data_IF_118141813498
#
_entry.id   IF_118141813498
#
_cell.length_a   1.000
_cell.length_b   1.000
_cell.length_c   1.000
_cell.angle_alpha   90.00
_cell.angle_beta   90.00
_cell.angle_gamma   90.00
#
_symmetry.space_group_name_H-M   'P 1'
#
loop_
_entity.id
_entity.type
_entity.pdbx_description
1 polymer ?
#
# COMPACT_ATOMS: atom_id res chain seq x y z
N UNK A 1 -14.73 1.03 7.30
CA UNK A 1 -15.92 2.47 8.03
C UNK A 1 -16.22 2.02 9.69
N UNK A 2 -17.10 0.54 9.16
CA UNK A 2 -17.56 0.18 10.20
C UNK A 2 -16.34 0.01 11.53
N UNK A 3 -15.00 -0.16 11.45
CA UNK A 3 -14.13 -0.24 12.68
C UNK A 3 -13.77 1.57 13.14
N UNK A 4 -13.72 2.11 12.18
CA UNK A 4 -13.50 3.49 12.36
C UNK A 4 -14.99 4.18 13.57
N UNK A 5 -16.00 4.04 12.82
CA UNK A 5 -17.20 4.35 12.90
C UNK A 5 -17.08 3.66 15.14
N UNK A 6 -17.03 2.60 15.13
CA UNK A 6 -16.66 2.09 16.38
C UNK A 6 -15.72 2.66 17.47
N UNK A 7 -14.51 2.88 16.96
CA UNK A 7 -13.61 3.73 17.39
C UNK A 7 -13.58 5.14 17.89
N UNK A 8 -14.53 6.02 17.39
CA UNK A 8 -15.37 7.08 17.53
C UNK A 8 -14.60 8.22 16.24
N UNK A 9 -14.36 7.70 14.93
CA UNK A 9 -13.69 8.91 14.36
C UNK A 9 -14.85 9.64 13.61
N UNK A 10 -15.02 11.15 14.00
CA UNK A 10 -15.85 12.00 14.00
C UNK A 10 -16.30 12.03 12.45
N UNK A 11 -15.27 12.07 11.49
CA UNK A 11 -15.74 12.40 10.02
C UNK A 11 -14.85 11.18 9.67
N UNK A 12 -15.81 10.40 8.50
CA UNK A 12 -15.51 9.08 7.39
C UNK A 12 -15.75 9.50 6.30
N UNK A 13 -15.00 9.52 5.35
CA UNK A 13 -15.37 9.74 3.62
C UNK A 13 -14.85 8.29 3.13
N UNK A 14 -16.01 7.62 2.73
CA UNK A 14 -15.99 6.31 1.71
C UNK A 14 -15.96 6.67 0.31
N UNK A 15 -14.89 6.59 -0.74
CA UNK A 15 -14.38 6.62 -1.98
C UNK A 15 -14.72 5.12 -2.47
N UNK A 16 -15.71 5.31 -3.71
CA UNK A 16 -15.96 4.04 -4.39
C UNK A 16 -16.20 4.30 -5.73
N UNK A 17 -15.39 3.49 -6.85
CA UNK A 17 -15.77 3.75 -7.99
C UNK A 17 -16.73 3.33 -8.48
N UNK A 18 -17.27 2.31 -7.73
CA UNK A 18 -18.56 1.17 -8.67
C UNK A 18 -19.61 1.64 -7.79
N UNK A 19 -20.41 2.67 -8.81
CA UNK A 19 -21.76 2.59 -8.26
C UNK A 19 -22.93 2.12 -7.09
N UNK A 20 -22.51 0.81 -7.97
CA UNK A 20 -23.65 -0.54 -7.74
C UNK A 20 -23.02 -0.82 -5.99
N UNK A 21 -22.00 -0.48 -5.73
CA UNK A 21 -21.34 -1.01 -4.32
C UNK A 21 -22.09 0.03 -3.42
N UNK A 22 -21.49 1.25 -3.95
CA UNK A 22 -22.58 2.48 -3.15
C UNK A 22 -23.99 2.22 -2.92
N UNK A 23 -24.64 1.72 -4.23
CA UNK A 23 -26.27 1.68 -4.15
C UNK A 23 -26.50 0.51 -3.46
N UNK A 24 -25.91 -0.43 -3.16
CA UNK A 24 -25.72 -1.82 -2.45
C UNK A 24 -25.54 -0.94 -0.82
N UNK A 25 -24.58 -0.40 -0.28
CA UNK A 25 -24.40 0.49 1.03
C UNK A 25 -24.91 0.98 1.60
N UNK A 26 -26.09 1.79 0.28
CA UNK A 26 -26.42 2.94 1.09
C UNK A 26 -27.82 2.92 0.84
N UNK A 27 -28.50 2.29 -0.32
CA UNK A 27 -29.71 2.51 -0.60
C UNK A 27 -30.79 1.43 -0.62
N UNK A 28 -30.11 -0.06 -1.12
CA UNK A 28 -30.33 -1.37 -1.42
C UNK A 28 -31.26 -1.48 0.09
N UNK A 29 -32.86 -1.76 0.03
CA UNK A 29 -33.46 -2.68 0.89
C UNK A 29 -32.77 -4.05 1.07
N UNK A 30 -32.68 -4.48 2.32
CA UNK A 30 -31.94 -5.86 2.78
C UNK A 30 -30.49 -5.78 3.08
N UNK A 31 -29.65 -5.38 2.24
CA UNK A 31 -28.58 -4.42 2.49
C UNK A 31 -27.97 -3.75 3.56
N UNK A 32 -28.57 -2.58 3.22
CA UNK A 32 -28.81 -1.28 4.29
C UNK A 32 -29.36 -1.38 5.94
N UNK A 33 -30.28 -2.65 6.11
CA UNK A 33 -30.52 -3.32 7.08
C UNK A 33 -29.43 -4.09 7.68
N UNK A 34 -28.43 -4.54 7.13
CA UNK A 34 -27.58 -5.83 7.37
C UNK A 34 -26.29 -4.77 7.82
N UNK A 35 -26.31 -3.49 6.91
CA UNK A 35 -24.73 -3.19 6.75
C UNK A 35 -24.72 -1.83 7.82
N UNK A 36 -25.94 -1.43 8.32
CA UNK A 36 -26.54 -0.16 9.53
C UNK A 36 -25.36 1.21 8.37
N UNK A 37 -24.59 1.16 7.71
CA UNK A 37 -23.06 2.17 7.60
C UNK A 37 -24.13 3.52 6.76
N UNK A 38 -25.69 3.07 6.48
CA UNK A 38 -26.44 4.91 5.83
C UNK A 38 -27.25 5.21 7.22
N UNK A 39 -26.75 4.60 8.22
CA UNK A 39 -27.60 4.95 9.57
C UNK A 39 -26.26 5.99 10.41
N UNK A 40 -25.24 5.92 9.89
CA UNK A 40 -24.66 6.51 10.93
C UNK A 40 -23.99 8.41 10.54
N UNK A 41 -24.39 9.16 11.36
CA UNK A 41 -24.14 10.40 10.77
C UNK A 41 -22.96 10.70 10.29
N UNK A 42 -22.21 9.90 10.77
CA UNK A 42 -20.37 10.49 10.70
C UNK A 42 -19.76 10.15 9.34
N UNK A 43 -20.68 9.34 8.37
CA UNK A 43 -20.03 8.41 7.11
C UNK A 43 -20.80 9.23 5.77
N UNK A 44 -20.29 9.46 5.35
CA UNK A 44 -20.18 9.83 3.93
C UNK A 44 -19.62 9.11 3.18
N UNK A 45 -20.24 8.92 1.78
CA UNK A 45 -20.04 7.98 0.57
C UNK A 45 -20.19 9.05 -0.66
N UNK A 46 -19.02 8.55 -1.20
CA UNK A 46 -18.14 9.52 -2.76
C UNK A 46 -18.09 8.53 -3.63
N UNK A 47 -19.34 8.37 -4.70
CA UNK A 47 -18.84 7.51 -6.10
C UNK A 47 -17.73 8.19 -6.64
N UNK A 48 -16.55 7.94 -6.66
CA UNK A 48 -15.52 8.43 -8.19
C UNK A 48 -14.69 7.13 -7.45
N UNK A 49 -13.67 7.82 -8.61
CA UNK A 49 -12.23 7.03 -8.00
C UNK A 49 -11.56 7.80 -7.53
N UNK A 50 -10.45 7.29 -6.81
CA UNK A 50 -9.90 7.31 -5.55
C UNK A 50 -8.90 8.58 -5.81
N UNK A 51 -7.89 8.58 -6.81
CA UNK A 51 -7.07 9.46 -7.25
C UNK A 51 -7.24 10.68 -7.72
N UNK A 52 -8.31 10.29 -8.54
CA UNK A 52 -9.39 11.77 -8.63
C UNK A 52 -9.81 12.80 -8.18
N UNK A 53 -10.63 11.61 -7.07
CA UNK A 53 -10.94 12.63 -5.93
C UNK A 53 -10.08 13.20 -5.75
N UNK A 54 -9.20 12.96 -4.69
CA UNK A 54 -8.25 13.28 -4.16
C UNK A 54 -7.53 14.49 -4.78
N UNK A 55 -7.19 14.12 -5.88
CA UNK A 55 -6.49 15.47 -6.88
C UNK A 55 -7.27 16.72 -6.73
N UNK A 56 -8.53 16.80 -6.56
CA UNK A 56 -9.73 17.41 -6.70
C UNK A 56 -9.83 18.00 -5.24
N UNK A 57 -10.12 17.31 -3.95
CA UNK A 57 -10.71 17.75 -3.04
C UNK A 57 -9.57 18.62 -2.29
N UNK A 58 -9.67 19.55 -1.44
CA UNK A 58 -8.97 20.46 -0.53
C UNK A 58 -8.97 20.01 0.70
N UNK A 59 -9.78 18.53 1.28
CA UNK A 59 -9.80 18.23 2.33
C UNK A 59 -8.32 17.71 2.72
N UNK A 60 -7.76 17.52 4.23
CA UNK A 60 -7.35 16.99 5.18
C UNK A 60 -7.59 16.16 5.50
N UNK A 61 -7.16 15.26 5.94
CA UNK A 61 -6.95 13.75 6.52
C UNK A 61 -6.07 13.64 7.55
N UNK A 62 -6.39 12.73 8.75
CA UNK A 62 -5.51 12.19 9.82
C UNK A 62 -5.53 10.93 9.36
N UNK A 63 -6.23 10.10 8.43
CA UNK A 63 -5.56 8.86 8.48
C UNK A 63 -6.51 8.83 6.77
N UNK A 64 -5.49 8.10 5.97
CA UNK A 64 -5.68 7.35 4.31
C UNK A 64 -5.67 6.43 4.36
N UNK A 65 -6.88 5.48 4.33
CA UNK A 65 -6.72 3.95 4.56
C UNK A 65 -7.11 3.45 3.18
N UNK A 66 -6.12 2.95 2.55
CA UNK A 66 -6.25 2.23 1.12
C UNK A 66 -6.25 0.43 1.56
N UNK A 67 -7.02 -0.09 2.49
CA UNK A 67 -6.74 -1.65 2.71
C UNK A 67 -7.40 -2.68 1.20
N UNK A 68 -7.13 -3.37 1.18
CA UNK A 68 -7.19 -4.20 0.21
C UNK A 68 -8.61 -3.90 -1.23
N UNK A 69 -7.68 -2.61 -1.49
CA UNK A 69 -8.93 -1.52 -2.52
C UNK A 69 -8.78 -2.79 -3.52
N UNK A 70 -7.68 -3.89 -3.85
CA UNK A 70 -7.83 -4.79 -5.65
C UNK A 70 -7.98 -5.98 -4.64
N UNK A 71 -9.28 -6.99 -5.42
CA UNK A 71 -9.19 -7.92 -5.05
C UNK A 71 -8.67 -9.52 -5.75
N UNK A 72 -8.05 -10.52 -4.68
CA UNK A 72 -7.36 -11.26 -4.58
C UNK A 72 -7.12 -12.06 -5.86
N UNK A 73 -8.89 -12.65 -6.27
CA UNK A 73 -8.90 -13.29 -7.50
C UNK A 73 -8.41 -12.75 -8.75
N UNK A 74 -8.42 -11.87 -9.00
CA UNK A 74 -7.80 -10.99 -10.23
C UNK A 74 -6.54 -10.69 -10.11
N UNK A 75 -5.71 -10.58 -9.24
CA UNK A 75 -4.31 -10.40 -9.18
C UNK A 75 -4.10 -12.10 -9.33
N UNK A 76 -4.57 -12.87 -8.77
CA UNK A 76 -3.74 -14.73 -8.28
C UNK A 76 -4.22 -14.93 -10.40
N UNK A 77 -5.19 -14.52 -10.53
CA UNK A 77 -5.20 -14.78 -12.23
C UNK A 77 -4.34 -14.31 -13.18
N UNK A 78 -3.82 -13.30 -12.99
CA UNK A 78 -3.05 -12.00 -13.40
C UNK A 78 -3.95 -11.52 -14.42
N UNK A 79 -4.65 -10.95 -14.26
CA UNK A 79 -5.46 -10.41 -14.87
C UNK A 79 -4.97 -8.88 -14.79
N UNK A 80 -4.54 -8.54 -13.66
CA UNK A 80 -3.83 -7.60 -13.54
C UNK A 80 -2.12 -7.11 -13.99
N UNK A 81 -1.76 -8.27 -14.22
CA UNK A 81 -0.03 -8.04 -15.12
C UNK A 81 0.09 -7.39 -15.74
N UNK A 82 -1.18 -6.82 -16.72
CA UNK A 82 -0.80 -5.93 -17.32
C UNK A 82 -1.78 -4.65 -17.57
N UNK A 83 -2.76 -4.58 -16.39
CA UNK A 83 -3.76 -3.27 -16.24
C UNK A 83 -2.95 -2.34 -15.54
N UNK A 84 -2.83 -1.00 -15.87
CA UNK A 84 -2.70 -0.37 -14.97
C UNK A 84 -3.36 -0.01 -13.94
N UNK A 85 -2.28 0.24 -12.56
CA UNK A 85 -3.16 0.67 -11.42
C UNK A 85 -3.12 2.21 -10.97
N UNK A 86 -3.88 2.89 -11.23
CA UNK A 86 -3.63 4.57 -10.85
C UNK A 86 -3.11 4.71 -9.12
N UNK A 87 -3.72 3.86 -8.40
CA UNK A 87 -3.48 4.14 -7.25
C UNK A 87 -2.25 3.91 -6.80
N UNK A 88 -1.19 3.05 -7.07
CA UNK A 88 0.15 2.59 -6.69
C UNK A 88 1.33 2.83 -8.15
N UNK A 89 1.19 4.26 -7.65
CA UNK A 89 2.35 5.09 -8.79
C UNK A 89 2.65 6.18 -7.53
N UNK A 90 3.98 6.80 -7.51
CA UNK A 90 4.85 7.93 -7.02
C UNK A 90 4.38 8.75 -7.04
N UNK A 91 3.51 8.86 -8.36
CA UNK A 91 2.10 10.63 -8.02
C UNK A 91 1.11 9.99 -7.30
N UNK A 92 0.51 8.97 -7.47
CA UNK A 92 -0.81 8.84 -6.43
C UNK A 92 -0.22 8.87 -5.10
N UNK A 93 0.70 8.11 -5.09
CA UNK A 93 1.16 8.51 -3.59
C UNK A 93 1.59 9.72 -2.73
N UNK A 94 1.99 10.87 -3.86
CA UNK A 94 2.36 11.50 -3.04
C UNK A 94 0.72 12.88 -3.15
N UNK A 95 0.25 12.50 -4.13
CA UNK A 95 -1.34 13.15 -4.32
C UNK A 95 -1.86 12.93 -2.42
N UNK A 96 -1.63 11.32 -2.37
CA UNK A 96 -2.16 11.04 -0.78
C UNK A 96 -1.64 11.64 0.00
N UNK A 97 -0.47 11.68 0.08
CA UNK A 97 0.66 12.31 1.84
C UNK A 97 0.20 13.71 1.29
N UNK A 98 0.12 13.92 0.33
CA UNK A 98 0.05 15.91 0.71
C UNK A 98 -1.76 16.02 1.11
N UNK A 99 -2.87 15.61 1.12
CA UNK A 99 -3.81 15.21 1.73
C UNK A 99 -4.03 14.96 3.04
N UNK A 100 -2.75 14.40 4.01
CA UNK A 100 -2.52 14.41 5.07
C UNK A 100 -2.56 15.45 5.46
N UNK A 101 -3.47 15.43 7.06
CA UNK A 101 -2.88 16.43 8.49
C UNK A 101 -0.89 16.37 8.52
N UNK A 102 -0.95 17.38 9.25
CA UNK A 102 0.88 17.38 9.65
C UNK A 102 1.20 16.21 10.19
N UNK A 103 0.19 15.67 11.26
CA UNK A 103 0.36 14.14 11.87
C UNK A 103 -0.26 12.86 11.31
N UNK A 104 -0.94 13.17 10.38
CA UNK A 104 -1.62 12.12 9.50
C UNK A 104 -0.69 10.68 8.83
N UNK A 105 -1.47 9.71 8.87
CA UNK A 105 -1.00 8.81 7.81
C UNK A 105 -1.67 8.02 7.24
N UNK A 106 -0.79 7.67 6.11
CA UNK A 106 -1.30 6.83 4.84
C UNK A 106 -1.47 5.37 5.30
N UNK A 107 -2.13 5.25 5.17
CA UNK A 107 -2.55 3.16 5.54
C UNK A 107 -1.96 2.14 4.30
N UNK A 108 -1.97 1.24 4.02
CA UNK A 108 -1.76 0.40 2.72
C UNK A 108 -1.70 -1.06 3.37
N UNK A 109 -2.81 -1.95 2.85
CA UNK A 109 -2.55 -2.91 3.20
C UNK A 109 -3.00 -4.30 2.10
N UNK A 110 -1.59 -4.82 1.67
CA UNK A 110 -1.36 -5.78 0.37
C UNK A 110 -1.71 -7.29 0.63
N UNK A 111 -1.14 -8.36 -0.12
CA UNK A 111 -0.65 -9.42 0.34
C UNK A 111 0.62 -9.31 0.58
N UNK A 112 0.95 -10.74 1.47
CA UNK A 112 2.24 -10.83 1.80
C UNK A 112 2.46 -12.16 2.18
N UNK A 113 3.63 -12.79 1.41
CA UNK A 113 4.55 -13.92 1.56
C UNK A 113 5.98 -13.66 2.83
N UNK A 114 5.84 -13.77 4.05
CA UNK A 114 7.12 -14.58 4.31
C UNK A 114 8.61 -14.60 3.84
N UNK A 115 7.79 -15.70 2.32
CA UNK A 115 9.01 -16.02 1.76
C UNK A 115 9.35 -15.91 0.83
N UNK A 116 8.31 -14.49 0.15
CA UNK A 116 8.36 -13.72 -1.17
C UNK A 116 8.51 -12.06 -0.70
N UNK A 117 9.80 -11.13 -0.29
CA UNK A 117 9.43 -10.20 -0.25
C UNK A 117 9.32 -9.03 -1.44
N UNK A 118 8.70 -9.62 -2.38
CA UNK A 118 8.85 -9.15 -3.27
C UNK A 118 7.84 -8.07 -3.86
N UNK A 119 6.44 -8.17 -3.65
CA UNK A 119 5.55 -7.57 -3.70
C UNK A 119 5.38 -6.22 -2.76
N UNK A 120 5.82 -6.91 -1.39
CA UNK A 120 5.76 -5.64 -0.31
C UNK A 120 7.08 -4.90 -0.68
N UNK A 121 8.39 -5.70 -1.14
CA UNK A 121 9.36 -4.98 -1.66
C UNK A 121 8.93 -3.64 -2.51
N UNK A 122 8.52 -3.95 -3.38
CA UNK A 122 8.45 -2.99 -4.45
C UNK A 122 6.93 -1.71 -3.74
N UNK A 123 6.11 -2.66 -2.77
CA UNK A 123 5.06 -1.22 -2.13
C UNK A 123 5.98 -0.20 -0.95
N UNK A 124 7.49 -1.05 -0.84
CA UNK A 124 7.59 -0.04 0.23
C UNK A 124 9.05 0.93 -0.66
N UNK A 125 9.51 0.46 -1.69
CA UNK A 125 10.02 1.20 -2.49
C UNK A 125 8.98 2.69 -3.46
N UNK A 126 7.84 2.37 -3.58
CA UNK A 126 7.16 3.44 -3.64
C UNK A 126 6.92 4.45 -2.79
N UNK A 127 6.73 4.36 -1.39
CA UNK A 127 7.02 4.90 -0.62
C UNK A 127 7.71 5.84 -0.16
N UNK A 128 9.19 4.98 -0.39
CA UNK A 128 9.98 5.60 -0.19
C UNK A 128 10.43 6.45 -1.59
N UNK A 129 10.31 6.41 -2.87
CA UNK A 129 10.07 7.18 -3.83
C UNK A 129 9.46 8.18 -3.69
N UNK A 130 8.30 8.18 -3.24
CA UNK A 130 7.37 9.17 -3.02
C UNK A 130 7.73 10.29 -1.81
N UNK A 131 8.29 9.64 -0.92
CA UNK A 131 9.05 11.14 0.25
C UNK A 131 10.16 10.92 0.09
N UNK A 132 11.14 10.55 -0.76
CA UNK A 132 12.14 11.39 -1.37
C UNK A 132 12.43 12.29 -2.54
N UNK A 133 11.04 12.23 -3.15
CA UNK A 133 10.60 13.33 -4.28
C UNK A 133 9.81 14.19 -3.47
N UNK A 134 9.54 14.02 -2.15
CA UNK A 134 8.52 15.09 -1.37
C UNK A 134 9.56 15.99 -0.51
N UNK A 135 11.05 15.51 -0.68
CA UNK A 135 12.29 16.49 -0.10
C UNK A 135 12.50 15.48 1.37
N UNK A 136 12.07 14.31 1.48
CA UNK A 136 12.45 14.14 2.91
C UNK A 136 13.47 12.90 2.84
N UNK A 137 14.57 13.56 3.38
CA UNK A 137 16.14 12.37 3.38
C UNK A 137 15.90 11.34 3.81
N UNK A 138 15.46 10.77 5.09
CA UNK A 138 15.19 9.66 5.84
C UNK A 138 14.36 9.21 5.74
N UNK A 139 13.41 8.32 5.16
CA UNK A 139 12.15 7.36 4.76
C UNK A 139 12.30 6.73 5.52
N UNK A 140 12.85 6.18 6.45
CA UNK A 140 12.95 5.10 7.48
C UNK A 140 12.05 5.31 8.54
N UNK A 141 12.38 6.78 8.57
CA UNK A 141 11.52 7.84 9.78
C UNK A 141 10.11 7.62 10.01
N UNK A 142 10.00 7.76 8.56
CA UNK A 142 8.42 7.88 8.09
C UNK A 142 7.65 6.82 7.96
N UNK A 143 7.89 5.49 8.17
CA UNK A 143 7.62 4.46 7.58
C UNK A 143 7.44 3.08 8.65
N UNK A 144 6.14 2.56 8.47
CA UNK A 144 6.29 1.02 9.44
C UNK A 144 5.49 0.60 8.71
N UNK A 145 6.07 -0.68 8.66
CA UNK A 145 4.97 -2.02 7.93
C UNK A 145 5.55 -3.52 9.16
N UNK A 146 4.25 -3.96 9.15
CA UNK A 146 4.22 -4.80 9.87
C UNK A 146 3.26 -6.03 9.29
N UNK A 147 3.04 -7.28 9.42
CA UNK A 147 2.20 -8.44 8.77
C UNK A 147 1.53 -8.56 10.03
N UNK A 148 0.67 -9.84 9.91
CA UNK A 148 -0.55 -10.39 10.09
C UNK A 148 -0.65 -11.81 9.44
N UNK A 149 -0.24 -12.51 9.34
CA UNK A 149 -0.79 -14.22 8.14
C UNK A 149 0.29 -13.70 6.90
N UNK A 150 -1.11 -13.57 6.08
CA UNK A 150 -0.38 -13.01 4.58
C UNK A 150 -1.23 -11.59 4.48
N UNK A 151 -1.02 -10.92 5.17
CA UNK A 151 -1.35 -9.67 4.82
C UNK A 151 -0.10 -8.74 5.35
N UNK A 152 0.32 -7.62 4.96
CA UNK A 152 1.65 -6.48 4.91
C UNK A 152 0.66 -5.37 5.36
N UNK A 153 0.62 -4.59 6.29
CA UNK A 153 0.07 -3.01 6.27
C UNK A 153 1.48 -2.08 6.01
N UNK A 154 1.71 -1.21 5.65
CA UNK A 154 2.51 -0.51 5.61
C UNK A 154 1.42 0.97 5.86
N UNK A 155 2.62 1.89 7.13
CA UNK A 155 2.30 2.85 7.45
C UNK A 155 2.86 4.10 7.38
N UNK A 156 2.88 5.05 6.01
CA UNK A 156 3.54 5.87 6.31
C UNK A 156 2.91 7.48 6.63
N UNK A 157 4.09 8.68 7.44
CA UNK A 157 3.78 9.86 7.44
C UNK A 157 4.69 10.62 6.36
N UNK A 158 3.99 11.64 6.34
CA UNK A 158 4.97 12.93 6.18
C UNK A 158 6.00 13.70 7.15
N UNK A 159 5.84 13.40 8.32
CA UNK A 159 6.57 13.84 9.48
C UNK A 159 7.50 12.81 10.15
N UNK A 160 8.32 12.59 10.55
CA UNK A 160 9.18 11.60 11.21
C UNK A 160 8.16 10.68 12.33
N UNK A 161 7.97 9.56 12.51
CA UNK A 161 7.52 9.26 13.72
C UNK A 161 7.89 9.73 14.99
N UNK A 162 6.79 10.32 15.93
CA UNK A 162 7.24 10.50 17.13
C UNK A 162 7.62 9.01 18.33
N UNK A 163 8.14 9.62 19.33
CA UNK A 163 7.84 8.10 20.17
C UNK A 163 6.97 7.73 20.19
N UNK A 164 5.97 8.85 20.65
CA UNK A 164 4.46 8.50 20.96
C UNK A 164 3.57 7.44 19.87
N UNK A 165 3.90 7.75 18.97
CA UNK A 165 3.25 7.26 17.55
C UNK A 165 3.96 5.78 17.67
N UNK A 166 5.31 5.78 17.54
CA UNK A 166 6.35 4.48 18.17
C UNK A 166 5.71 3.55 18.99
N UNK A 167 4.94 4.11 20.57
CA UNK A 167 4.43 3.37 21.43
C UNK A 167 3.01 2.80 21.11
N UNK A 168 2.48 3.67 20.05
CA UNK A 168 1.20 2.99 19.72
C UNK A 168 1.45 2.22 19.09
N UNK A 169 2.18 2.14 17.77
CA UNK A 169 2.29 1.22 17.14
C UNK A 169 2.87 -0.22 17.77
N UNK A 170 3.82 -0.20 18.67
CA UNK A 170 4.15 -1.04 19.19
C UNK A 170 3.66 -1.97 20.24
N UNK A 171 2.51 -1.06 20.80
CA UNK A 171 1.79 -1.29 21.86
C UNK A 171 0.31 -2.03 20.46
N UNK A 172 -0.01 -1.79 19.48
CA UNK A 172 -0.86 -2.55 18.77
C UNK A 172 0.01 -3.79 18.09
N UNK A 173 1.01 -3.88 17.57
CA UNK A 173 1.81 -5.20 17.52
C UNK A 173 2.11 -6.28 18.51
N UNK A 174 2.28 -5.85 19.94
CA UNK A 174 2.29 -6.40 20.93
C UNK A 174 0.82 -6.79 21.33
N UNK A 175 -0.30 -6.48 21.35
CA UNK A 175 -1.51 -7.05 21.43
C UNK A 175 -2.04 -7.54 20.39
N UNK A 176 -1.83 -7.33 19.43
CA UNK A 176 -2.98 -8.38 17.81
C UNK A 176 -1.50 -9.13 17.34
N UNK A 177 -0.23 -9.06 18.15
CA UNK A 177 0.78 -10.44 17.33
C UNK A 177 1.51 -10.13 16.46
N UNK A 178 1.53 -8.98 15.89
CA UNK A 178 2.30 -8.67 14.01
C UNK A 178 2.99 -9.11 14.34
N UNK A 179 4.15 -9.28 13.25
CA UNK A 179 5.35 -9.08 12.97
C UNK A 179 5.84 -7.82 12.79
N UNK A 180 6.73 -7.55 12.64
CA UNK A 180 7.21 -6.13 12.31
C UNK A 180 8.12 -6.42 11.21
N UNK A 181 7.96 -5.88 9.75
CA UNK A 181 9.63 -6.01 8.70
C UNK A 181 10.00 -4.72 9.13
N UNK A 182 9.32 -3.69 9.33
CA UNK A 182 10.34 -2.30 8.86
C UNK A 182 9.93 -1.53 10.30
N UNK A 183 10.70 -0.92 10.64
CA UNK A 183 10.46 0.20 11.45
C UNK A 183 11.42 1.40 11.53
N UNK A 184 11.01 2.42 12.28
CA UNK A 184 11.86 4.04 12.30
C UNK A 184 13.22 3.70 13.12
N UNK A 185 12.99 2.79 13.96
CA UNK A 185 14.39 2.83 14.53
C UNK A 185 14.90 1.29 14.87
N UNK A 186 14.30 0.59 14.05
CA UNK A 186 14.78 -0.94 14.13
C UNK A 186 15.41 -1.11 12.70
N UNK A 187 16.34 -2.15 12.45
CA UNK A 187 16.82 -2.67 11.23
C UNK A 187 16.05 -3.70 10.77
N UNK A 188 15.21 -3.42 9.43
CA UNK A 188 14.87 -4.70 8.96
C UNK A 188 15.72 -5.80 8.81
N UNK A 189 14.84 -7.35 9.10
CA UNK A 189 15.63 -8.61 9.02
C UNK A 189 16.04 -9.03 7.21
N UNK A 190 15.02 -8.59 6.37
CA UNK A 190 15.11 -8.55 5.08
C UNK A 190 16.36 -7.68 4.81
N UNK A 191 17.28 -7.69 3.93
CA UNK A 191 18.11 -7.38 2.85
C UNK A 191 17.74 -6.42 2.35
N UNK A 192 16.55 -6.72 1.25
CA UNK A 192 16.14 -6.06 0.40
C UNK A 192 15.15 -4.68 0.95
N UNK A 193 14.52 -5.18 2.37
CA UNK A 193 13.48 -4.33 2.78
C UNK A 193 14.14 -3.44 3.53
N UNK A 194 15.52 -4.03 4.10
CA UNK A 194 16.86 -2.78 4.54
C UNK A 194 17.51 -1.84 3.74
N UNK A 195 17.42 -2.30 2.49
CA UNK A 195 18.38 -1.69 1.60
C UNK A 195 17.15 -0.27 0.45
N UNK A 196 16.23 -1.06 0.20
CA UNK A 196 14.97 -0.02 -0.18
C UNK A 196 14.73 1.29 1.28
N UNK A 197 14.39 0.76 2.37
CA UNK A 197 13.99 1.53 3.26
C UNK A 197 14.91 2.78 3.82
N UNK A 198 16.37 2.52 3.55
CA UNK A 198 17.20 3.40 3.58
C UNK A 198 17.96 3.69 2.59
N UNK A 199 17.65 3.77 1.69
CA UNK A 199 18.07 4.62 0.11
C UNK A 199 17.86 6.44 0.49
N UNK A 200 18.94 7.05 0.15
CA UNK A 200 18.63 8.51 0.39
C UNK A 200 18.72 9.01 -0.62
N UNK A 201 18.40 8.87 -1.95
CA UNK A 201 18.18 9.40 -3.08
C UNK A 201 17.56 8.63 -4.56
N UNK A 202 16.81 8.55 -5.25
CA UNK A 202 15.95 8.46 -6.05
C UNK A 202 16.44 7.37 -6.74
N UNK A 203 17.66 8.36 -7.20
CA UNK A 203 18.97 7.05 -8.35
C UNK A 203 19.65 5.92 -7.27
N UNK A 204 20.04 6.28 -5.90
CA UNK A 204 19.93 4.60 -5.19
C UNK A 204 19.39 4.32 -4.96
N UNK A 205 17.77 4.31 -4.78
CA UNK A 205 16.80 3.43 -4.76
C UNK A 205 16.66 2.94 -6.24
N UNK A 206 16.68 3.60 -7.63
CA UNK A 206 16.23 2.97 -9.01
C UNK A 206 17.56 2.29 -9.06
N UNK A 207 18.26 2.25 -8.88
CA UNK A 207 19.96 1.76 -8.90
C UNK A 207 19.60 0.11 -8.40
N UNK A 208 19.22 0.23 -6.59
CA UNK A 208 18.91 -0.79 -6.05
C UNK A 208 18.09 -2.24 -6.75
N UNK A 209 16.51 -1.11 -6.74
CA UNK A 209 15.20 -1.86 -6.75
C UNK A 209 15.52 -2.36 -8.29
N UNK A 210 16.28 -2.07 -9.31
CA UNK A 210 16.45 -2.45 -10.74
C UNK A 210 17.73 -3.66 -10.81
N UNK A 211 18.28 -3.68 -9.51
CA UNK A 211 19.84 -4.63 -9.22
C UNK A 211 18.76 -6.43 -9.31
N UNK A 212 17.59 -6.03 -8.38
CA UNK A 212 17.62 -7.57 -8.11
C UNK A 212 16.81 -8.44 -9.06
N UNK A 213 16.55 -9.82 -8.73
CA UNK A 213 16.03 -10.49 -9.50
C UNK A 213 14.70 -10.11 -10.01
N UNK A 214 14.01 -9.62 -9.64
CA UNK A 214 12.27 -9.06 -10.23
C UNK A 214 12.27 -7.35 -9.64
N UNK A 215 11.43 -7.05 -10.72
CA UNK A 215 11.80 -5.60 -10.96
C UNK A 215 11.00 -4.97 -9.73
N UNK A 216 11.70 -4.37 -8.34
CA UNK A 216 10.86 -4.03 -7.31
C UNK A 216 10.87 -2.06 -7.68
N UNK A 217 11.42 -1.69 -8.91
CA UNK A 217 11.36 -0.38 -9.60
C UNK A 217 9.75 0.30 -8.50
N UNK A 218 10.17 0.84 -8.14
CA UNK A 218 8.78 2.80 -8.03
C UNK A 218 7.82 2.32 -9.64
N UNK A 219 6.95 2.46 -9.51
CA UNK A 219 6.10 2.28 -10.34
C UNK A 219 5.56 3.96 -10.41
N UNK A 220 5.55 4.74 -11.62
CA UNK A 220 5.49 6.14 -12.27
C UNK A 220 3.72 5.87 -12.81
N UNK A 221 3.36 6.95 -12.88
CA UNK A 221 2.50 7.13 -14.24
C UNK A 221 2.97 7.01 -15.71
N UNK A 222 4.00 6.87 -16.13
CA UNK A 222 4.12 6.41 -17.40
C UNK A 222 4.43 4.70 -17.19
N UNK A 223 4.48 4.37 -16.21
CA UNK A 223 4.75 2.62 -16.40
C UNK A 223 3.71 2.19 -14.76
N UNK A 224 2.73 2.46 -15.29
CA UNK A 224 1.52 1.96 -13.97
C UNK A 224 1.37 0.51 -13.41
N UNK A 225 2.42 -0.43 -14.07
CA UNK A 225 2.22 -1.93 -13.22
C UNK A 225 2.80 -2.07 -12.51
N UNK A 226 2.15 -1.95 -11.29
CA UNK A 226 2.49 -2.51 -10.14
C UNK A 226 2.47 -3.60 -9.64
N UNK A 227 1.42 -4.76 -10.09
CA UNK A 227 1.44 -5.90 -10.47
C UNK A 227 2.66 -6.91 -11.25
N UNK A 228 3.07 -5.90 -12.11
CA UNK A 228 3.93 -6.61 -13.27
C UNK A 228 5.74 -6.92 -12.58
N UNK A 229 6.16 -7.67 -12.25
CA UNK A 229 7.10 -7.33 -11.39
C UNK A 229 8.41 -8.20 -12.77
N UNK A 230 7.77 -8.68 -13.66
CA UNK A 230 8.87 -9.23 -14.78
C UNK A 230 9.68 -7.64 -15.34
N UNK A 231 10.68 -8.00 -15.60
CA UNK A 231 11.66 -6.94 -16.53
C UNK A 231 11.55 -7.31 -17.51
N UNK A 232 10.93 -7.05 -18.45
CA UNK A 232 10.90 -6.80 -19.47
C UNK A 232 11.92 -6.02 -20.77
N UNK A 233 12.30 -5.26 -19.56
CA UNK A 233 13.29 -4.74 -20.65
C UNK A 233 15.17 -5.07 -20.42
N UNK A 234 14.78 -6.70 -20.04
CA UNK A 234 16.19 -7.92 -19.38
C UNK A 234 15.55 -9.07 -19.92
N UNK A 235 15.46 -9.21 -21.54
CA UNK A 235 14.85 -10.50 -22.01
C UNK A 235 15.68 -11.55 -21.16
N UNK A 236 17.01 -12.05 -21.35
CA UNK A 236 18.03 -13.12 -20.53
C UNK A 236 16.83 -13.50 -19.20
N UNK A 237 17.07 -12.28 -18.54
CA UNK A 237 16.62 -12.12 -16.94
C UNK A 237 15.33 -12.92 -16.63
N UNK A 238 14.05 -12.78 -18.10
CA UNK A 238 12.52 -13.03 -17.99
C UNK A 238 12.89 -14.15 -18.28
N UNK A 239 14.11 -14.49 -19.15
CA UNK A 239 14.01 -15.78 -19.36
C UNK A 239 14.29 -17.13 -18.21
N UNK A 240 14.94 -16.16 -17.35
CA UNK A 240 16.26 -17.61 -16.67
C UNK A 240 14.96 -17.61 -15.47
N UNK A 241 14.25 -16.16 -14.96
CA UNK A 241 13.21 -16.57 -14.15
C UNK A 241 12.10 -17.33 -14.28
N UNK A 242 11.48 -17.38 -15.34
CA UNK A 242 10.74 -18.28 -16.52
C UNK A 242 10.99 -19.79 -16.12
N UNK A 243 12.37 -19.80 -16.75
CA UNK A 243 12.82 -21.11 -16.00
C UNK A 243 12.92 -21.92 -14.85
N UNK A 244 13.21 -21.01 -14.04
CA UNK A 244 13.08 -20.85 -12.73
C UNK A 244 11.50 -21.70 -11.90
N UNK A 245 11.09 -20.44 -12.18
CA UNK A 245 9.55 -21.00 -11.78
C UNK A 245 8.80 -22.24 -12.70
N UNK A 246 9.40 -22.52 -13.72
CA UNK A 246 8.71 -23.55 -14.72
C UNK A 246 9.85 -24.90 -14.68
N UNK A 247 10.62 -24.67 -13.97
CA UNK A 247 11.97 -25.92 -14.40
C UNK A 247 11.90 -26.54 -12.69
N UNK A 248 11.11 -25.92 -11.72
CA UNK A 248 11.12 -26.78 -10.32
C UNK A 248 9.95 -26.67 -10.00
N UNK A 249 9.43 -28.24 -10.99
CA UNK A 249 8.42 -28.89 -10.97
C UNK A 249 8.04 -29.30 -8.98
N UNK A 250 6.63 -28.61 -8.70
CA UNK A 250 6.00 -28.84 -7.96
C UNK A 250 4.59 -28.53 -7.62
N UNK A 251 3.65 -28.98 -7.77
CA UNK A 251 2.45 -28.39 -7.49
C UNK A 251 1.89 -27.72 -6.42
N UNK A 252 1.11 -25.98 -7.05
CA UNK A 252 0.67 -25.39 -5.86
C UNK A 252 1.08 -23.88 -6.19
N UNK A 253 0.62 -23.70 -7.36
CA UNK A 253 0.91 -22.12 -8.47
C UNK A 253 -0.89 -21.94 -8.80
N UNK A 254 -2.02 -21.53 -7.85
CA UNK A 254 -3.35 -21.04 -7.80
C UNK A 254 -3.21 -20.32 -6.21
#
# INVERSE_FOLDING_TARGET
>A
MLSAALFGIPAITGVEINPIFVKLLTRQPGFTEFNELAKLPNVTFINDEGRSWFARTTNSFDIIQMSLVDTWAATGAGAFTLSENGLYTVQALKIFLSRLSPTGIFTVSRWYSPTRVQETGRLLSLAVAALLEMGVSEPQRHIFLASEGRIGTLVVSRSPFSENDLKALLGAVAQYQYSILVSPTGNPDSEVLRNIVTAHSRSDLDRYTSSLAFDLTPPTDNRPFFFNQFPFSRPLQALKLFNEMYGAGGPGGV
#
